data_IF_749156012549
#
_entry.id   IF_749156012549
#
_cell.length_a   1.000
_cell.length_b   1.000
_cell.length_c   1.000
_cell.angle_alpha   90.00
_cell.angle_beta   90.00
_cell.angle_gamma   90.00
#
_symmetry.space_group_name_H-M   'P 1'
#
loop_
_entity.id
_entity.type
_entity.pdbx_description
1 polymer ?
#
# COMPACT_ATOMS: atom_id res chain seq x y z
N UNK A 1 -10.78 16.68 0.26
CA UNK A 1 -9.95 16.16 1.08
C UNK A 1 -9.03 15.38 -0.32
N UNK A 2 -9.15 14.89 -1.08
CA UNK A 2 -8.26 13.84 -2.45
C UNK A 2 -7.47 14.61 -2.53
N UNK A 3 -7.09 16.00 -2.76
CA UNK A 3 -6.01 16.62 -2.83
C UNK A 3 -4.82 16.80 -1.80
N UNK A 4 -5.11 16.57 -0.53
CA UNK A 4 -4.51 16.51 0.47
C UNK A 4 -4.08 15.54 0.92
N UNK A 5 -4.58 13.88 0.71
CA UNK A 5 -4.29 12.82 0.57
C UNK A 5 -3.11 12.41 -0.42
N UNK A 6 -3.32 13.16 -2.01
CA UNK A 6 -2.39 13.02 -2.81
C UNK A 6 -0.61 13.96 -2.61
N UNK A 7 -1.18 14.99 -1.59
CA UNK A 7 0.49 15.72 -1.41
C UNK A 7 0.80 14.96 -0.31
N UNK A 8 0.46 14.18 0.65
CA UNK A 8 0.48 13.77 1.37
C UNK A 8 1.39 12.42 1.12
N UNK A 9 0.42 11.88 0.16
CA UNK A 9 0.92 10.47 -0.63
C UNK A 9 2.34 10.78 -1.13
N UNK A 10 2.48 12.04 -1.77
CA UNK A 10 3.65 12.20 -2.74
C UNK A 10 5.15 12.14 -1.30
N UNK A 11 4.81 13.17 -0.33
CA UNK A 11 5.68 13.60 0.90
C UNK A 11 6.41 12.32 1.37
N UNK A 12 5.12 11.47 1.66
CA UNK A 12 5.18 10.20 2.11
C UNK A 12 5.77 9.12 1.50
N UNK A 13 5.86 9.03 0.13
CA UNK A 13 6.62 8.84 -1.17
C UNK A 13 8.03 9.16 -0.66
N UNK A 14 7.94 10.47 -1.64
CA UNK A 14 9.40 11.08 -2.04
C UNK A 14 10.42 11.07 -0.30
N UNK A 15 9.89 11.33 0.34
CA UNK A 15 11.30 11.92 1.33
C UNK A 15 11.79 10.48 2.15
N UNK A 16 10.94 9.63 2.06
CA UNK A 16 11.99 8.16 2.37
C UNK A 16 12.94 7.72 1.51
N UNK A 17 11.76 7.59 -0.31
CA UNK A 17 12.84 7.57 -1.29
C UNK A 17 14.18 8.20 -1.21
N UNK A 18 13.99 9.29 -1.08
CA UNK A 18 15.55 9.89 -1.35
C UNK A 18 16.31 9.75 -0.05
N UNK A 19 15.86 9.93 1.02
CA UNK A 19 16.71 9.32 2.95
C UNK A 19 17.41 7.93 2.38
N UNK A 20 16.26 6.69 2.02
CA UNK A 20 16.46 5.38 1.81
C UNK A 20 17.56 5.60 0.84
N UNK A 21 17.54 5.90 -0.54
CA UNK A 21 18.64 5.73 -1.22
C UNK A 21 19.86 6.48 -0.61
N UNK A 22 20.10 7.66 -0.35
CA UNK A 22 21.33 8.37 0.19
C UNK A 22 21.55 7.34 1.51
N UNK A 23 21.13 6.88 2.26
CA UNK A 23 21.29 5.74 3.53
C UNK A 23 21.99 4.38 2.88
N UNK A 24 21.26 3.70 1.64
CA UNK A 24 21.42 2.64 0.93
C UNK A 24 23.08 2.52 0.27
N UNK A 25 22.91 3.76 -0.67
CA UNK A 25 24.11 4.35 -0.84
C UNK A 25 25.35 4.74 -0.53
N UNK A 26 25.33 5.88 0.41
CA UNK A 26 26.53 5.74 1.22
C UNK A 26 26.86 5.53 2.36
N UNK A 27 26.20 4.85 3.17
CA UNK A 27 25.96 4.55 4.42
C UNK A 27 26.34 2.79 4.40
N UNK A 28 25.56 2.15 3.80
CA UNK A 28 25.30 0.83 3.29
C UNK A 28 26.25 0.19 2.47
N UNK A 29 26.75 0.70 1.50
CA UNK A 29 27.53 0.36 0.61
C UNK A 29 26.74 -0.12 -0.94
N UNK A 30 25.60 -0.10 -1.21
CA UNK A 30 24.90 -0.86 -1.80
C UNK A 30 24.74 -0.23 -3.14
N UNK A 31 24.35 -1.35 -4.14
CA UNK A 31 24.16 -1.09 -5.57
C UNK A 31 23.33 0.26 -5.70
N UNK A 32 23.07 1.43 -6.57
CA UNK A 32 22.23 1.70 -6.75
C UNK A 32 20.34 1.11 -6.86
N UNK A 33 20.77 0.40 -7.54
CA UNK A 33 19.60 -0.65 -7.96
C UNK A 33 19.01 -1.44 -6.19
N UNK A 34 19.96 -1.68 -5.66
CA UNK A 34 19.52 -1.93 -4.10
C UNK A 34 19.07 -0.72 -3.11
N UNK A 35 19.95 0.02 -3.53
CA UNK A 35 19.33 1.45 -2.41
C UNK A 35 17.80 1.66 -2.79
N UNK A 36 17.91 1.71 -4.21
CA UNK A 36 16.34 2.03 -4.62
C UNK A 36 15.24 1.22 -4.24
N UNK A 37 15.57 -0.40 -4.27
CA UNK A 37 14.70 -1.10 -3.76
C UNK A 37 14.52 -0.80 -2.58
N UNK A 38 15.56 -0.90 -1.89
CA UNK A 38 15.76 -0.69 0.07
C UNK A 38 14.61 1.06 0.48
N UNK A 39 14.79 2.01 -0.81
CA UNK A 39 13.86 3.22 -0.53
C UNK A 39 12.76 2.62 -0.69
N UNK A 40 12.45 2.41 -2.16
CA UNK A 40 10.91 1.60 -1.82
C UNK A 40 10.17 1.07 -0.79
N UNK A 41 10.98 -0.08 0.10
CA UNK A 41 10.67 -0.21 0.93
C UNK A 41 10.27 0.55 2.39
N UNK A 42 11.24 1.58 2.33
CA UNK A 42 10.82 2.91 3.20
C UNK A 42 9.20 3.52 3.15
N UNK A 43 9.27 3.47 1.64
CA UNK A 43 8.30 4.53 1.43
C UNK A 43 7.23 3.82 1.33
N UNK A 44 6.72 2.26 1.63
CA UNK A 44 5.74 1.54 1.64
C UNK A 44 5.24 2.19 3.15
N UNK A 45 3.95 2.13 3.22
CA UNK A 45 3.05 1.96 4.71
C UNK A 45 2.08 0.87 4.68
N UNK A 46 1.46 0.71 5.63
CA UNK A 46 0.70 -0.21 6.09
C UNK A 46 -0.29 0.29 7.00
N UNK A 47 -2.19 0.07 6.29
CA UNK A 47 -2.65 0.77 7.59
C UNK A 47 -3.29 -0.11 8.88
N UNK A 48 -2.18 -0.87 9.12
CA UNK A 48 -2.78 -1.59 10.59
C UNK A 48 -2.80 -0.90 12.00
N UNK A 49 -2.34 0.20 11.90
CA UNK A 49 -3.23 0.98 12.92
C UNK A 49 -4.53 1.77 13.10
N UNK A 50 -5.37 1.40 11.35
CA UNK A 50 -6.61 1.83 11.16
C UNK A 50 -7.50 0.98 12.35
N UNK A 51 -7.88 -0.21 12.23
CA UNK A 51 -8.45 -0.53 13.46
C UNK A 51 -8.85 0.29 14.87
N UNK A 52 -7.40 0.64 15.33
CA UNK A 52 -7.01 1.37 16.53
C UNK A 52 -7.80 2.65 16.46
N UNK A 53 -8.05 3.19 15.54
CA UNK A 53 -8.29 4.71 14.99
C UNK A 53 -9.68 3.96 14.60
N UNK A 54 -10.16 3.53 14.26
CA UNK A 54 -11.82 3.27 13.82
C UNK A 54 -12.30 2.43 16.06
N UNK A 55 -11.89 2.11 16.28
CA UNK A 55 -12.16 1.51 18.11
C UNK A 55 -12.39 2.89 18.85
N UNK A 56 -11.16 4.01 18.46
CA UNK A 56 -11.20 5.17 19.28
C UNK A 56 -12.56 6.33 18.99
N UNK A 57 -13.11 6.17 18.05
CA UNK A 57 -13.94 6.77 17.12
C UNK A 57 -13.65 7.75 16.19
N UNK A 58 -12.18 8.06 16.05
CA UNK A 58 -11.68 9.15 14.93
C UNK A 58 -11.99 9.35 13.91
N UNK A 59 -12.16 8.08 13.32
CA UNK A 59 -12.38 7.45 11.74
C UNK A 59 -12.61 8.65 10.82
N UNK A 60 -13.19 9.63 10.92
CA UNK A 60 -13.77 10.62 10.54
C UNK A 60 -12.79 12.08 10.76
N UNK A 61 -11.72 12.01 11.77
CA UNK A 61 -10.93 13.07 11.56
C UNK A 61 -10.06 13.36 9.83
N UNK A 62 -9.80 14.77 10.11
CA UNK A 62 -9.28 14.99 8.65
C UNK A 62 -7.72 14.47 7.95
N UNK A 63 -7.15 14.05 9.39
CA UNK A 63 -5.92 13.41 9.78
C UNK A 63 -5.74 12.26 9.21
N UNK A 64 -6.85 11.15 9.89
CA UNK A 64 -7.20 9.79 9.60
C UNK A 64 -7.41 9.78 7.84
N UNK A 65 -8.03 10.62 7.29
CA UNK A 65 -8.76 10.62 5.83
C UNK A 65 -7.33 11.23 5.43
N UNK A 66 -6.51 11.61 5.70
CA UNK A 66 -5.44 11.99 4.73
C UNK A 66 -4.62 10.96 4.68
N UNK A 67 -4.11 10.19 5.89
CA UNK A 67 -3.62 9.31 6.35
C UNK A 67 -3.99 8.51 5.00
N UNK A 68 -5.19 7.62 5.63
CA UNK A 68 -5.67 7.04 4.58
C UNK A 68 -5.43 6.90 3.16
N UNK A 69 -5.88 7.92 2.67
CA UNK A 69 -5.83 8.44 1.47
C UNK A 69 -4.43 8.20 1.04
N UNK A 70 -3.76 9.30 1.11
CA UNK A 70 -2.18 8.91 1.26
C UNK A 70 -1.53 7.58 1.16
N UNK A 71 -2.00 6.83 1.82
CA UNK A 71 -1.11 5.48 1.80
C UNK A 71 -1.65 4.73 0.92
N UNK A 72 -2.79 4.88 -0.02
CA UNK A 72 -3.28 4.21 -0.84
C UNK A 72 -2.44 4.70 -2.25
N UNK A 73 -2.07 6.17 -2.09
CA UNK A 73 -0.94 6.72 -3.28
C UNK A 73 0.38 6.44 -3.30
N UNK A 74 0.68 5.77 -1.87
CA UNK A 74 1.91 6.00 -1.49
C UNK A 74 2.17 4.26 -1.81
N UNK A 75 1.69 3.11 -1.81
CA UNK A 75 1.81 1.92 -1.71
C UNK A 75 1.56 1.75 -3.60
N UNK A 76 0.74 2.07 -4.14
CA UNK A 76 0.79 1.98 -5.57
C UNK A 76 2.25 2.73 -5.88
N UNK A 77 2.65 4.02 -5.85
CA UNK A 77 3.55 4.28 -6.50
C UNK A 77 5.05 3.49 -5.94
N UNK A 78 5.20 2.97 -4.75
CA UNK A 78 6.31 2.19 -4.09
C UNK A 78 5.77 0.70 -5.08
N UNK A 79 4.78 -0.15 -5.46
CA UNK A 79 4.72 -0.88 -6.48
C UNK A 79 5.35 -1.09 -7.76
N UNK A 80 4.70 0.34 -8.62
CA UNK A 80 5.23 1.01 -9.45
C UNK A 80 6.81 0.81 -9.69
N UNK A 81 7.44 1.74 -8.77
CA UNK A 81 8.83 1.95 -8.53
C UNK A 81 9.22 0.21 -8.53
N UNK A 82 8.83 -0.52 -7.49
CA UNK A 82 9.20 -1.89 -7.75
C UNK A 82 9.04 -2.84 -8.99
N UNK A 83 7.74 -2.55 -9.42
CA UNK A 83 7.70 -3.45 -10.80
C UNK A 83 8.90 -2.84 -12.44
N UNK A 84 8.86 -1.88 -12.04
CA UNK A 84 10.04 -1.07 -12.90
C UNK A 84 12.09 -1.24 -12.78
N UNK A 85 11.63 -1.33 -11.37
CA UNK A 85 13.16 -1.73 -10.92
C UNK A 85 13.31 -3.14 -11.35
N UNK A 86 12.65 -4.26 -11.04
CA UNK A 86 12.64 -5.56 -11.49
C UNK A 86 13.02 -5.47 -12.53
N UNK A 87 12.27 -5.06 -13.48
CA UNK A 87 11.79 -4.88 -14.86
C UNK A 87 13.58 -4.57 -15.60
N UNK A 88 13.99 -3.50 -15.26
CA UNK A 88 15.99 -2.91 -15.06
C UNK A 88 16.67 -3.62 -14.96
N UNK A 89 16.31 -4.44 -13.22
CA UNK A 89 17.63 -5.81 -13.10
C UNK A 89 17.48 -6.56 -13.59
N UNK A 90 16.58 -7.09 -14.25
CA UNK A 90 16.50 -8.49 -15.35
C UNK A 90 16.73 -8.57 -16.62
N UNK A 91 17.04 -6.88 -16.97
CA UNK A 91 17.57 -6.40 -18.81
C UNK A 91 16.58 -6.64 -19.68
N UNK A 92 15.38 -7.00 -19.22
CA UNK A 92 14.22 -6.45 -20.34
C UNK A 92 13.57 -5.22 -20.54
N UNK A 93 14.34 -4.31 -20.30
CA UNK A 93 14.23 -2.67 -20.84
C UNK A 93 14.39 -2.23 -22.00
N UNK A 94 13.63 -2.69 -22.96
CA UNK A 94 14.04 -1.82 -24.57
C UNK A 94 12.89 -1.08 -24.10
N UNK A 95 12.80 -0.37 -25.15
CA UNK A 95 12.58 0.88 -25.44
C UNK A 95 10.70 1.07 -25.62
N UNK A 96 10.55 -0.42 -26.21
CA UNK A 96 8.99 -0.87 -25.91
C UNK A 96 8.22 -1.67 -25.01
N UNK A 97 9.84 -2.05 -23.99
CA UNK A 97 9.13 -2.17 -22.09
C UNK A 97 8.11 -1.00 -21.55
N UNK A 98 8.69 0.62 -21.89
CA UNK A 98 8.01 1.42 -21.46
C UNK A 98 6.52 1.80 -21.55
N UNK A 99 6.45 1.27 -23.33
CA UNK A 99 5.13 1.62 -23.57
C UNK A 99 4.09 0.52 -22.85
N UNK A 100 4.96 -0.88 -23.29
CA UNK A 100 3.94 -2.00 -22.97
C UNK A 100 3.48 -1.76 -21.66
N UNK A 101 4.34 -1.64 -20.40
CA UNK A 101 4.13 -1.39 -18.85
C UNK A 101 2.99 -0.07 -18.95
N UNK A 102 3.23 0.84 -19.26
CA UNK A 102 2.04 2.34 -19.29
C UNK A 102 1.36 1.70 -19.80
N UNK A 103 1.02 0.99 -21.41
CA UNK A 103 -0.37 0.65 -21.82
C UNK A 103 -1.33 -0.58 -21.00
N UNK A 104 -0.54 -1.34 -20.69
CA UNK A 104 -0.97 -2.83 -19.69
C UNK A 104 -1.45 -1.74 -18.24
N UNK A 105 -0.75 -0.96 -17.43
CA UNK A 105 -1.03 -0.62 -16.65
C UNK A 105 -2.57 0.59 -16.89
N UNK A 106 -2.72 1.03 -17.70
CA UNK A 106 -3.81 2.26 -18.05
C UNK A 106 -5.03 1.20 -18.46
N UNK A 107 -4.71 0.11 -19.23
CA UNK A 107 -5.98 -1.15 -19.53
C UNK A 107 -6.54 -1.39 -18.29
N UNK A 108 -5.58 -2.22 -17.30
CA UNK A 108 -5.53 -2.67 -16.29
C UNK A 108 -6.63 -1.66 -15.60
N UNK A 109 -5.94 -0.47 -15.20
CA UNK A 109 -6.88 0.34 -14.53
C UNK A 109 -7.98 0.62 -15.51
N UNK A 110 -7.95 1.26 -16.39
CA UNK A 110 -9.46 1.31 -16.98
C UNK A 110 -10.38 0.27 -16.89
N UNK A 111 -10.15 -1.05 -17.29
CA UNK A 111 -10.80 -1.85 -16.73
C UNK A 111 -11.60 -2.59 -15.42
N UNK A 112 -10.48 -2.09 -14.94
CA UNK A 112 -11.20 -2.03 -12.87
C UNK A 112 -12.03 -1.59 -12.73
N UNK A 113 -11.71 0.16 -13.06
CA UNK A 113 -12.26 1.37 -12.41
C UNK A 113 -13.49 1.23 -13.28
N UNK A 114 -13.73 0.71 -14.60
CA UNK A 114 -14.68 0.86 -15.71
C UNK A 114 -16.11 0.00 -15.81
N UNK A 115 -15.36 -1.07 -15.62
CA UNK A 115 -16.12 -2.64 -16.22
C UNK A 115 -16.42 -3.57 -15.39
N UNK A 116 -15.60 -3.05 -13.98
CA UNK A 116 -15.88 -3.75 -12.61
C UNK A 116 -17.28 -3.36 -12.16
N UNK A 117 -17.47 -2.16 -11.76
CA UNK A 117 -18.84 -1.15 -11.49
C UNK A 117 -19.58 -1.84 -12.14
N UNK A 118 -19.53 -1.66 -13.41
CA UNK A 118 -20.93 -2.10 -14.38
C UNK A 118 -21.37 -3.28 -14.31
N UNK A 119 -20.56 -4.25 -14.11
CA UNK A 119 -20.78 -5.71 -14.00
C UNK A 119 -20.75 -6.22 -12.80
N UNK A 120 -20.44 -5.70 -11.59
CA UNK A 120 -21.07 -5.44 -9.67
C UNK A 120 -22.90 -4.86 -9.77
N UNK A 121 -22.84 -3.33 -10.87
CA UNK A 121 -24.03 -3.11 -10.74
C UNK A 121 -25.24 -4.12 -11.47
N UNK A 122 -25.00 -4.55 -12.52
CA UNK A 122 -25.74 -5.73 -13.48
C UNK A 122 -26.12 -6.95 -12.62
N UNK A 123 -25.05 -7.86 -11.66
CA UNK A 123 -25.10 -8.84 -10.89
C UNK A 123 -25.99 -8.20 -9.78
N UNK A 124 -25.50 -7.55 -9.24
CA UNK A 124 -26.50 -6.94 -8.10
C UNK A 124 -27.99 -6.72 -8.25
N UNK A 125 -28.20 -6.20 -9.45
CA UNK A 125 -29.44 -5.76 -9.70
C UNK A 125 -30.54 -7.25 -9.81
N UNK A 126 -29.45 -8.52 -10.15
CA UNK A 126 -30.12 -9.85 -10.47
C UNK A 126 -30.22 -10.76 -9.09
N UNK A 127 -29.14 -10.33 -8.54
CA UNK A 127 -28.96 -11.15 -7.46
C UNK A 127 -29.22 -10.72 -5.86
N UNK A 128 -30.08 -10.94 -5.41
CA UNK A 128 -30.54 -10.32 -4.55
C UNK A 128 -29.76 -10.66 -2.92
N UNK A 129 -29.35 -12.21 -3.13
CA UNK A 129 -28.80 -12.97 -2.10
C UNK A 129 -27.54 -12.46 -2.06
N UNK A 130 -27.40 -12.26 -0.31
CA UNK A 130 -26.09 -11.75 0.21
C UNK A 130 -24.80 -12.92 -0.14
N UNK A 131 -24.83 -14.11 0.16
CA UNK A 131 -23.73 -14.99 0.12
C UNK A 131 -23.10 -14.77 -1.71
N UNK A 132 -24.35 -14.82 -2.58
CA UNK A 132 -23.96 -14.73 -3.90
C UNK A 132 -23.46 -13.39 -4.29
N UNK A 133 -23.82 -12.42 -3.54
CA UNK A 133 -23.23 -11.22 -3.39
C UNK A 133 -21.54 -11.22 -3.32
N UNK A 134 -21.74 -11.83 -2.31
CA UNK A 134 -20.13 -11.84 -1.89
C UNK A 134 -19.30 -12.42 -2.72
N UNK A 135 -19.71 -13.72 -2.64
CA UNK A 135 -19.18 -14.70 -3.84
C UNK A 135 -18.72 -14.01 -5.19
N UNK A 136 -19.64 -13.76 -5.44
CA UNK A 136 -19.26 -12.39 -7.14
C UNK A 136 -18.01 -11.27 -6.24
N UNK A 137 -18.22 -10.52 -5.29
CA UNK A 137 -17.18 -9.22 -5.03
C UNK A 137 -15.95 -10.05 -4.60
N UNK A 138 -15.80 -11.36 -4.20
CA UNK A 138 -14.33 -12.07 -3.94
C UNK A 138 -13.93 -12.12 -5.34
N UNK A 139 -14.77 -12.88 -6.18
CA UNK A 139 -14.48 -13.55 -7.69
C UNK A 139 -13.51 -11.97 -8.63
N UNK A 140 -14.70 -11.18 -8.04
CA UNK A 140 -14.20 -9.54 -8.80
C UNK A 140 -12.72 -9.07 -8.48
N UNK A 141 -12.42 -9.78 -7.06
CA UNK A 141 -11.10 -9.16 -6.01
C UNK A 141 -10.30 -9.93 -7.26
N UNK A 142 -10.11 -11.18 -7.16
CA UNK A 142 -9.31 -12.20 -7.60
C UNK A 142 -9.14 -12.39 -8.81
N UNK A 143 -10.30 -12.03 -9.95
CA UNK A 143 -9.90 -11.58 -11.19
C UNK A 143 -9.05 -10.18 -11.48
N UNK A 144 -8.98 -9.08 -10.75
CA UNK A 144 -8.85 -7.94 -10.91
C UNK A 144 -7.13 -8.38 -10.16
N UNK A 145 -6.61 -8.82 -8.61
CA UNK A 145 -5.49 -9.46 -9.20
C UNK A 145 -4.52 -9.93 -10.36
N UNK A 146 -5.16 -10.90 -10.81
CA UNK A 146 -4.92 -12.10 -11.87
C UNK A 146 -4.90 -10.89 -13.41
N UNK A 147 -5.78 -9.96 -13.32
CA UNK A 147 -5.34 -8.60 -14.70
C UNK A 147 -4.25 -8.26 -14.58
N UNK A 148 -3.93 -8.00 -12.81
CA UNK A 148 -2.59 -7.03 -12.36
C UNK A 148 -1.51 -7.87 -12.80
N UNK A 149 -1.69 -9.14 -12.53
CA UNK A 149 -0.59 -9.78 -12.87
C UNK A 149 -0.08 -9.90 -14.39
N UNK A 150 -0.90 -10.21 -15.34
CA UNK A 150 -1.24 -10.47 -16.56
C UNK A 150 -0.25 -8.92 -17.19
N UNK A 151 -0.82 -7.86 -16.60
CA UNK A 151 -0.39 -6.15 -17.35
C UNK A 151 1.55 -6.38 -16.90
N UNK A 152 1.88 -7.22 -15.67
CA UNK A 152 2.91 -7.10 -15.39
C UNK A 152 3.03 -6.44 -14.18
N UNK A 153 2.51 -6.33 -13.31
CA UNK A 153 1.73 -5.27 -11.84
C UNK A 153 1.88 -6.57 -11.00
N UNK A 154 2.38 -6.20 -9.74
CA UNK A 154 1.92 -6.93 -8.60
C UNK A 154 0.01 -7.23 -8.50
N UNK A 155 -0.20 -8.71 -8.09
CA UNK A 155 -1.89 -9.03 -7.86
C UNK A 155 -1.81 -7.88 -6.96
N UNK A 156 -1.11 -7.82 -5.68
CA UNK A 156 -2.29 -6.68 -4.77
C UNK A 156 -2.74 -5.48 -5.15
N UNK A 157 -1.80 -4.56 -6.28
CA UNK A 157 -2.41 -3.89 -7.30
C UNK A 157 -3.88 -4.01 -7.20
N UNK A 158 -4.38 -5.01 -8.49
CA UNK A 158 -5.18 -5.19 -8.83
C UNK A 158 -6.35 -5.82 -7.88
N UNK A 159 -5.92 -6.54 -7.01
CA UNK A 159 -6.93 -6.88 -5.87
C UNK A 159 -7.54 -6.03 -4.90
N UNK A 160 -6.50 -4.50 -4.96
CA UNK A 160 -6.87 -3.09 -3.83
C UNK A 160 -7.86 -2.07 -4.89
N UNK A 161 -6.99 -2.16 -6.33
CA UNK A 161 -8.44 -1.10 -7.37
C UNK A 161 -9.55 -1.77 -7.25
N UNK A 162 -9.40 -3.46 -7.70
CA UNK A 162 -11.16 -3.95 -7.46
C UNK A 162 -11.64 -3.40 -6.26
N UNK A 163 -11.24 -3.65 -5.54
CA UNK A 163 -11.48 -3.12 -4.12
C UNK A 163 -12.30 -2.08 -3.99
N UNK A 164 -11.73 -0.97 -4.17
CA UNK A 164 -11.82 0.36 -4.65
C UNK A 164 -13.12 0.94 -5.39
N UNK A 165 -12.82 0.29 -6.61
CA UNK A 165 -14.22 0.56 -7.52
C UNK A 165 -15.20 0.20 -6.88
N UNK A 166 -15.44 -1.40 -6.59
CA UNK A 166 -16.39 -1.97 -5.92
C UNK A 166 -16.83 -0.98 -4.36
N UNK A 167 -16.24 -0.55 -3.80
CA UNK A 167 -16.62 -0.04 -2.82
C UNK A 167 -17.59 1.09 -2.80
N UNK A 168 -17.65 1.43 -3.84
CA UNK A 168 -18.68 2.25 -4.47
C UNK A 168 -19.74 2.71 -4.37
N UNK A 169 -20.48 0.70 -4.59
CA UNK A 169 -21.56 0.09 -5.19
C UNK A 169 -22.09 -0.32 -3.42
N UNK A 170 -21.37 -0.56 -2.80
CA UNK A 170 -21.77 -1.41 -1.30
C UNK A 170 -21.62 -0.17 -0.24
N UNK A 171 -22.90 -0.17 0.25
CA UNK A 171 -22.73 1.04 1.39
C UNK A 171 -22.67 0.33 2.60
N UNK A 172 -21.34 1.08 3.42
CA UNK A 172 -21.08 0.68 4.76
C UNK A 172 -21.98 0.26 5.94
N UNK A 173 -23.51 -0.17 5.62
CA UNK A 173 -24.00 -0.39 6.51
C UNK A 173 -24.63 -1.64 5.80
N UNK A 174 -24.27 -2.01 4.82
CA UNK A 174 -24.94 -3.13 4.14
C UNK A 174 -24.57 -4.77 4.39
N UNK A 175 -25.53 -5.73 5.00
CA UNK A 175 -25.23 -6.73 5.24
C UNK A 175 -24.08 -7.54 4.87
N UNK A 176 -23.79 -6.92 3.88
CA UNK A 176 -22.45 -7.47 2.91
C UNK A 176 -21.21 -6.96 2.90
N UNK A 177 -21.62 -5.05 3.43
CA UNK A 177 -20.17 -4.89 3.93
C UNK A 177 -19.80 -5.80 5.32
N UNK A 178 -20.86 -5.82 6.26
CA UNK A 178 -20.57 -6.80 7.29
C UNK A 178 -19.61 -8.03 7.45
N UNK A 179 -20.10 -8.59 6.24
CA UNK A 179 -19.66 -9.99 5.85
C UNK A 179 -18.14 -9.85 4.82
N UNK A 180 -18.07 -9.28 4.07
CA UNK A 180 -16.76 -8.63 3.94
C UNK A 180 -15.85 -8.16 4.78
N UNK A 181 -16.16 -7.72 5.74
CA UNK A 181 -15.43 -6.83 7.33
C UNK A 181 -14.81 -7.88 8.21
N UNK A 182 -16.27 -8.94 8.49
CA UNK A 182 -16.01 -10.30 9.16
C UNK A 182 -14.96 -11.34 8.63
N UNK A 183 -15.24 -11.46 7.34
CA UNK A 183 -14.21 -12.63 6.73
C UNK A 183 -12.57 -11.83 6.62
N UNK A 184 -12.71 -10.44 5.79
CA UNK A 184 -11.62 -9.93 6.13
C UNK A 184 -10.58 -9.80 7.40
N UNK A 185 -11.49 -9.82 8.41
CA UNK A 185 -11.24 -10.02 9.95
C UNK A 185 -10.46 -11.28 10.38
N UNK A 186 -11.85 -12.12 10.25
CA UNK A 186 -11.68 -13.22 10.72
C UNK A 186 -10.71 -13.89 9.82
N UNK A 187 -9.72 -14.03 9.13
CA UNK A 187 -9.71 -15.23 7.81
C UNK A 187 -8.38 -14.68 7.26
N UNK A 188 -8.73 -13.54 6.37
CA UNK A 188 -7.57 -12.75 5.81
C UNK A 188 -6.51 -12.53 6.47
N UNK A 189 -6.93 -11.58 7.61
CA UNK A 189 -5.66 -10.20 7.92
C UNK A 189 -5.05 -11.59 8.83
N UNK A 190 -5.18 -12.21 9.90
CA UNK A 190 -4.67 -13.33 10.28
C UNK A 190 -4.12 -14.18 9.55
N UNK A 191 -4.49 -15.06 8.97
CA UNK A 191 -3.57 -15.74 8.07
C UNK A 191 -2.76 -14.84 7.06
N UNK A 192 -2.74 -14.03 6.50
CA UNK A 192 -2.05 -12.74 6.03
C UNK A 192 -0.61 -12.71 6.79
N UNK A 193 -1.21 -12.23 8.26
CA UNK A 193 -0.11 -11.62 9.34
C UNK A 193 0.64 -12.89 10.01
N UNK A 194 -0.01 -14.59 9.63
CA UNK A 194 0.98 -15.65 10.40
C UNK A 194 1.86 -15.99 8.91
N UNK A 195 0.87 -15.76 7.95
CA UNK A 195 1.91 -15.64 6.62
C UNK A 195 2.97 -15.21 6.57
N UNK A 196 2.93 -13.59 6.85
CA UNK A 196 4.47 -12.46 7.23
C UNK A 196 5.52 -13.11 7.95
N UNK A 197 4.22 -13.59 8.96
CA UNK A 197 5.60 -13.34 10.57
C UNK A 197 6.38 -14.97 10.34
N UNK A 198 5.96 -15.70 9.31
CA UNK A 198 6.56 -17.02 9.37
C UNK A 198 7.95 -17.31 8.02
N UNK A 199 7.90 -15.91 7.10
CA UNK A 199 8.84 -15.61 6.15
C UNK A 199 9.89 -14.48 6.77
N UNK A 200 9.09 -14.57 8.17
CA UNK A 200 10.78 -13.48 9.29
C UNK A 200 11.50 -13.89 9.51
N UNK A 201 12.50 -14.21 8.90
CA UNK A 201 14.29 -14.84 10.00
C UNK A 201 14.84 -14.10 10.73
N UNK A 202 13.77 -14.31 12.27
CA UNK A 202 14.62 -13.68 13.55
C UNK A 202 15.83 -14.08 13.75
N UNK A 203 16.43 -15.18 13.10
CA UNK A 203 17.61 -15.09 13.83
C UNK A 203 18.69 -14.47 13.08
N UNK A 204 18.33 -13.89 11.81
CA UNK A 204 19.03 -12.97 11.16
C UNK A 204 19.27 -11.78 11.85
N UNK A 205 18.49 -11.15 12.87
CA UNK A 205 18.65 -10.15 13.32
C UNK A 205 19.60 -9.94 14.76
N UNK A 206 20.18 -11.94 15.25
CA UNK A 206 20.90 -12.11 16.12
C UNK A 206 22.37 -12.67 16.27
N UNK A 207 22.32 -12.54 14.60
CA UNK A 207 23.37 -13.54 13.85
C UNK A 207 24.92 -13.17 13.90
N UNK A 208 24.86 -11.51 13.71
CA UNK A 208 25.71 -10.35 13.91
C UNK A 208 25.73 -9.20 14.38
N UNK A 209 26.78 -8.42 14.93
CA UNK A 209 26.39 -7.27 15.71
C UNK A 209 25.76 -5.81 14.44
N UNK A 210 26.92 -6.46 13.16
CA UNK A 210 26.52 -5.81 12.05
C UNK A 210 24.91 -5.68 11.88
N UNK A 211 24.40 -6.98 11.62
CA UNK A 211 23.10 -6.88 11.45
C UNK A 211 21.95 -5.76 12.25
N UNK A 212 21.97 -6.36 13.62
CA UNK A 212 21.71 -4.62 14.59
C UNK A 212 21.95 -3.54 14.49
N UNK A 213 23.28 -3.44 14.05
CA UNK A 213 23.40 -1.98 13.71
C UNK A 213 22.76 -1.57 12.39
N UNK A 214 22.79 -2.48 11.28
CA UNK A 214 21.92 -1.56 9.92
C UNK A 214 20.25 -1.32 10.23
N UNK A 215 19.87 -2.51 11.10
CA UNK A 215 18.84 -2.31 11.69
C UNK A 215 18.21 -1.77 12.29
N UNK A 216 19.25 -1.00 13.36
CA UNK A 216 19.13 -0.08 14.15
C UNK A 216 19.01 1.62 13.12
N UNK A 217 20.08 1.53 12.34
CA UNK A 217 20.50 2.42 11.45
C UNK A 217 18.94 2.89 10.66
N UNK A 218 18.27 1.66 10.55
CA UNK A 218 17.09 1.37 9.26
C UNK A 218 15.68 2.23 9.64
N UNK A 219 15.45 1.52 10.91
CA UNK A 219 14.68 2.44 12.20
C UNK A 219 14.86 3.61 12.44
N UNK A 220 15.79 4.08 12.47
CA UNK A 220 16.06 6.00 13.03
C UNK A 220 15.70 6.65 11.53
N UNK A 221 16.24 5.61 10.58
CA UNK A 221 15.45 6.76 9.06
C UNK A 221 14.42 6.73 8.63
N UNK A 222 14.27 5.08 8.95
CA UNK A 222 12.67 5.21 8.34
C UNK A 222 11.58 6.10 8.74
N UNK A 223 11.70 6.00 10.81
CA UNK A 223 10.91 6.31 11.55
C UNK A 223 11.05 8.63 11.58
N UNK A 224 12.43 8.52 11.35
CA UNK A 224 12.83 10.18 10.87
C UNK A 224 11.77 10.70 9.45
N UNK A 225 12.49 9.88 8.55
CA UNK A 225 11.64 10.09 6.83
C UNK A 225 10.03 10.31 7.17
N UNK A 226 9.40 9.57 7.34
CA UNK A 226 7.87 9.56 8.16
C UNK A 226 7.89 11.01 9.03
N UNK A 227 8.20 10.93 10.06
CA UNK A 227 8.42 12.43 10.83
C UNK A 227 8.08 13.58 9.89
N UNK A 228 9.38 13.56 9.25
CA UNK A 228 9.64 14.99 7.97
C UNK A 228 7.98 14.97 7.03
N UNK A 229 8.33 14.05 6.82
CA UNK A 229 6.57 13.69 5.53
C UNK A 229 5.00 14.58 7.06
N UNK A 230 5.07 14.09 7.58
CA UNK A 230 4.31 14.45 8.52
C UNK A 230 4.25 15.79 8.76
N UNK A 231 5.63 16.19 9.10
CA UNK A 231 5.65 17.89 9.60
C UNK A 231 5.23 18.47 8.18
N UNK A 232 6.33 18.34 6.96
CA UNK A 232 5.82 19.03 5.91
C UNK A 232 4.08 19.13 5.85
N UNK A 233 4.04 18.04 5.79
CA UNK A 233 2.15 17.87 5.70
C UNK A 233 1.49 19.26 6.68
N UNK A 234 1.76 19.03 8.02
CA UNK A 234 1.50 19.65 8.77
C UNK A 234 1.60 21.08 8.55
N UNK A 235 2.69 21.69 7.72
CA UNK A 235 2.61 22.94 7.66
C UNK A 235 2.27 23.37 6.62
N UNK A 236 2.06 22.64 5.14
CA UNK A 236 1.36 22.85 3.99
C UNK A 236 -0.35 22.63 4.50
N UNK A 237 -0.24 22.24 4.88
CA UNK A 237 -2.02 22.23 5.44
C UNK A 237 -2.50 23.20 6.67
N UNK A 238 -1.64 23.84 7.20
CA UNK A 238 -1.75 24.14 8.43
C UNK A 238 -2.35 23.30 9.38
N UNK A 239 -2.15 22.01 9.70
CA UNK A 239 -3.00 21.15 10.68
C UNK A 239 -2.33 21.46 11.97
N UNK A 240 -3.53 20.82 13.15
CA UNK A 240 -3.03 20.98 14.45
C UNK A 240 -1.90 19.98 14.63
N UNK A 241 -1.03 19.92 15.65
CA UNK A 241 0.23 19.20 16.14
C UNK A 241 -0.47 17.65 16.56
N UNK A 242 -1.45 17.77 17.14
CA UNK A 242 -2.22 16.58 17.51
C UNK A 242 -2.59 16.07 15.92
N UNK A 243 -2.88 16.46 14.86
CA UNK A 243 -3.24 16.23 13.74
C UNK A 243 -2.11 15.48 12.82
N UNK A 244 -0.70 16.18 13.03
CA UNK A 244 0.47 15.81 12.70
C UNK A 244 1.03 14.33 13.57
N UNK A 245 0.65 14.14 14.82
CA UNK A 245 1.11 12.52 15.54
C UNK A 245 0.08 11.97 15.01
N UNK A 246 -1.44 11.69 14.80
CA UNK A 246 -2.07 10.65 14.12
C UNK A 246 -1.65 10.39 12.94
N UNK A 247 -1.30 11.72 11.79
CA UNK A 247 -0.30 11.07 10.30
C UNK A 247 0.40 10.43 10.69
N UNK A 248 1.57 10.67 12.00
CA UNK A 248 3.10 10.39 11.62
C UNK A 248 2.18 8.86 12.48
N UNK A 249 2.00 8.64 13.31
CA UNK A 249 1.52 7.60 13.93
C UNK A 249 0.52 6.10 13.21
N UNK A 250 -0.07 7.02 12.06
CA UNK A 250 -0.73 5.95 10.68
C UNK A 250 0.39 5.45 9.81
N UNK A 251 0.98 6.83 9.75
CA UNK A 251 2.12 6.28 8.08
C UNK A 251 3.82 5.13 8.82
N UNK A 252 3.73 5.55 10.05
CA UNK A 252 5.15 4.73 10.89
C UNK A 252 4.93 2.58 10.91
N UNK A 253 3.60 2.64 10.35
CA UNK A 253 3.37 1.35 10.70
C UNK A 253 3.93 0.40 9.40
N UNK A 254 4.95 -0.46 9.32
CA UNK A 254 5.59 -0.91 8.15
C UNK A 254 5.15 -2.57 8.17
N UNK A 255 4.26 -3.62 7.59
CA UNK A 255 4.34 -4.39 7.96
C UNK A 255 4.81 -5.12 6.09
N UNK A 256 4.50 -4.31 5.82
CA UNK A 256 4.82 -5.30 3.60
C UNK A 256 6.69 -5.15 3.97
N UNK A 257 7.13 -4.48 4.43
CA UNK A 257 8.42 -3.93 4.07
C UNK A 257 9.57 -5.35 4.88
N UNK A 258 8.72 -5.78 5.63
CA UNK A 258 9.21 -7.45 6.07
C UNK A 258 9.09 -8.29 5.16
N UNK A 259 8.39 -8.42 4.07
CA UNK A 259 8.04 -9.33 3.47
C UNK A 259 9.19 -9.68 2.60
N UNK A 260 10.20 -8.42 2.24
CA UNK A 260 11.08 -8.16 0.64
C UNK A 260 12.32 -8.69 1.21
N UNK A 261 12.79 -8.19 2.60
CA UNK A 261 14.16 -8.46 3.38
C UNK A 261 14.31 -10.08 3.50
#
# INVERSE_FOLDING_TARGET
>A
SGWRSLVFGLYTFCVPLALGILAGYYIMGFSIYSSILLAGLFASQTLIAYPIVSKLGISRDKAVTIAVGGTVITDTLALLLLTVIVGMATGNVDESFWWRLSASVLLCIGIILFLFPLLAHWFFKQCSDNVSQYIFVLAMVFLGAYLAQLAGLEPIIGAFLSGLALNRLIPRTSPLMNRIEFVGNAIFIPFFLIGVGMLIDYRAFFRDWESIEVALIMIVLITAAKYIAAYLTQKTFRLSPDQRTVIFGLSSAHVLSLIHI
#
